data_IF_314931511542
#
_entry.id   IF_314931511542
#
_cell.length_a   1.000
_cell.length_b   1.000
_cell.length_c   1.000
_cell.angle_alpha   90.00
_cell.angle_beta   90.00
_cell.angle_gamma   90.00
#
_symmetry.space_group_name_H-M   'P 1'
#
loop_
_entity.id
_entity.type
_entity.pdbx_description
1 polymer ?
#
# COMPACT_ATOMS: atom_id res chain seq x y z
N UNK A 1 -3.64 24.71 -38.96
CA UNK A 1 -5.07 24.84 -38.70
C UNK A 1 -5.53 23.97 -37.89
N UNK A 2 -6.30 24.52 -36.40
CA UNK A 2 -6.64 23.32 -35.54
C UNK A 2 -5.61 22.84 -35.11
N UNK A 3 -4.89 23.16 -33.68
CA UNK A 3 -5.84 23.39 -32.57
C UNK A 3 -6.66 22.36 -31.77
N UNK A 4 -6.06 21.88 -31.13
CA UNK A 4 -7.15 21.44 -29.72
C UNK A 4 -6.08 20.88 -29.09
N UNK A 5 -4.80 21.43 -28.13
CA UNK A 5 -3.94 21.43 -27.34
C UNK A 5 -5.08 21.41 -25.93
N UNK A 6 -5.65 19.87 -25.65
CA UNK A 6 -6.18 20.11 -24.17
C UNK A 6 -4.87 21.00 -23.05
N UNK A 7 -5.26 21.83 -22.08
CA UNK A 7 -4.16 22.35 -21.61
C UNK A 7 -3.87 21.19 -20.53
N UNK A 8 -2.54 21.32 -20.82
CA UNK A 8 -1.69 20.18 -19.83
C UNK A 8 -0.50 21.58 -19.13
N UNK A 9 -0.90 21.50 -17.97
CA UNK A 9 -0.35 21.92 -16.74
C UNK A 9 0.81 22.39 -16.63
N UNK A 10 0.76 23.76 -16.51
CA UNK A 10 1.80 24.57 -15.91
C UNK A 10 1.89 24.61 -14.25
N UNK A 11 2.38 23.72 -13.68
CA UNK A 11 2.77 23.98 -12.42
C UNK A 11 4.56 24.09 -12.39
N UNK A 12 5.17 24.78 -11.19
CA UNK A 12 6.40 24.63 -10.86
C UNK A 12 7.19 23.21 -10.50
N UNK A 13 8.17 22.58 -11.20
CA UNK A 13 8.79 21.51 -11.36
C UNK A 13 8.78 20.23 -10.11
N UNK A 14 8.23 20.50 -8.70
CA UNK A 14 8.41 20.23 -7.52
C UNK A 14 6.92 19.70 -6.82
N UNK A 15 6.02 20.42 -7.27
CA UNK A 15 4.71 20.52 -6.53
C UNK A 15 3.46 19.77 -7.68
N UNK A 16 3.38 18.29 -8.08
CA UNK A 16 2.90 17.85 -8.75
C UNK A 16 1.24 17.43 -7.87
N UNK A 17 0.37 18.38 -8.79
CA UNK A 17 -1.21 18.32 -7.76
C UNK A 17 -1.87 17.05 -8.87
N UNK A 18 -2.97 16.24 -8.21
CA UNK A 18 -3.86 15.44 -8.87
C UNK A 18 -5.10 16.80 -9.21
N UNK A 19 -5.47 17.20 -9.77
CA UNK A 19 -6.96 18.18 -10.25
C UNK A 19 -7.50 17.52 -11.52
N UNK A 20 -8.62 17.21 -11.41
CA UNK A 20 -9.45 16.85 -12.29
C UNK A 20 -10.67 18.51 -12.41
N UNK A 21 -10.33 19.05 -13.80
CA UNK A 21 -11.03 20.90 -13.76
C UNK A 21 -12.75 20.94 -13.82
N UNK A 22 -12.83 19.48 -14.03
CA UNK A 22 -14.29 19.30 -14.28
C UNK A 22 -14.63 17.68 -14.63
N UNK A 23 -15.21 16.98 -13.53
CA UNK A 23 -15.34 15.79 -13.29
C UNK A 23 -16.41 15.48 -14.51
N UNK A 24 -17.12 16.14 -14.99
CA UNK A 24 -18.11 15.72 -16.15
C UNK A 24 -17.92 15.57 -17.28
N UNK A 25 -16.40 16.06 -17.40
CA UNK A 25 -15.97 16.00 -18.28
C UNK A 25 -15.20 15.01 -18.78
N UNK A 26 -14.71 14.16 -17.84
CA UNK A 26 -13.93 12.71 -17.79
C UNK A 26 -15.06 11.53 -17.92
N UNK A 27 -15.79 11.91 -16.73
CA UNK A 27 -16.53 10.62 -16.06
C UNK A 27 -17.60 10.29 -16.87
N UNK A 28 -18.50 9.36 -17.62
CA UNK A 28 -19.35 9.32 -18.49
C UNK A 28 -20.58 9.15 -16.89
N UNK A 29 -20.23 7.85 -15.96
CA UNK A 29 -20.94 7.64 -15.11
C UNK A 29 -20.35 7.21 -13.93
N UNK A 30 -20.83 8.24 -12.45
CA UNK A 30 -20.10 7.72 -11.34
C UNK A 30 -20.55 6.60 -10.36
N UNK A 31 -19.63 5.71 -10.10
CA UNK A 31 -19.56 4.68 -9.10
C UNK A 31 -19.87 4.28 -8.08
N UNK A 32 -18.65 5.51 -7.50
CA UNK A 32 -18.13 5.53 -5.93
C UNK A 32 -17.67 7.14 -5.61
N UNK A 33 -17.96 7.78 -4.86
CA UNK A 33 -17.49 8.86 -4.44
C UNK A 33 -17.13 9.17 -2.48
N UNK A 34 -16.11 9.11 -2.22
CA UNK A 34 -15.77 9.00 -1.21
C UNK A 34 -14.21 10.11 -0.88
N UNK A 35 -14.01 10.10 0.45
CA UNK A 35 -12.98 10.87 1.11
C UNK A 35 -11.86 9.87 1.74
N UNK A 36 -10.11 10.24 1.50
CA UNK A 36 -9.54 9.49 2.24
C UNK A 36 -8.57 11.20 2.58
N UNK A 37 -8.77 11.36 3.82
CA UNK A 37 -8.22 12.04 4.74
C UNK A 37 -8.90 13.66 3.56
N UNK A 38 -8.01 14.34 3.57
CA UNK A 38 -8.31 15.78 2.52
C UNK A 38 -8.04 15.51 1.37
N UNK A 39 -8.16 14.23 0.47
CA UNK A 39 -8.61 14.31 -0.37
C UNK A 39 -9.81 13.28 -0.97
N UNK A 40 -10.07 13.55 -2.06
CA UNK A 40 -11.25 13.10 -2.37
C UNK A 40 -10.95 12.02 -3.63
N UNK A 41 -11.64 10.76 -3.43
CA UNK A 41 -11.30 9.74 -4.47
C UNK A 41 -12.91 9.38 -5.76
N UNK A 42 -12.93 9.84 -6.71
CA UNK A 42 -13.57 9.12 -7.56
C UNK A 42 -13.93 8.30 -8.61
N UNK A 43 -14.20 6.89 -8.15
CA UNK A 43 -14.68 5.85 -9.24
C UNK A 43 -15.29 5.99 -10.23
N UNK A 44 -15.20 5.94 -11.35
CA UNK A 44 -15.84 6.24 -12.64
C UNK A 44 -15.75 5.25 -13.96
N UNK A 45 -16.80 5.24 -14.66
CA UNK A 45 -16.29 4.87 -16.11
C UNK A 45 -16.13 6.04 -16.65
N UNK A 46 -15.46 6.05 -17.59
CA UNK A 46 -15.13 7.56 -18.47
C UNK A 46 -15.94 7.10 -19.63
N UNK A 47 -16.22 8.01 -20.67
CA UNK A 47 -16.98 8.45 -22.08
C UNK A 47 -16.28 7.32 -23.06
N UNK A 48 -14.71 6.67 -22.53
CA UNK A 48 -14.43 5.70 -23.59
C UNK A 48 -14.72 4.30 -23.01
N UNK A 49 -15.57 3.96 -22.11
CA UNK A 49 -15.67 2.67 -21.09
C UNK A 49 -14.52 2.29 -20.51
N UNK A 50 -14.22 2.62 -20.13
CA UNK A 50 -12.58 2.23 -19.40
C UNK A 50 -12.55 2.96 -17.67
N UNK A 51 -12.73 2.04 -17.41
CA UNK A 51 -13.12 2.13 -15.44
C UNK A 51 -11.61 3.23 -14.84
N UNK A 52 -12.13 3.70 -14.24
CA UNK A 52 -11.10 4.99 -13.62
C UNK A 52 -11.09 4.92 -12.11
N UNK A 53 -9.88 5.58 -11.45
CA UNK A 53 -10.14 5.53 -10.12
C UNK A 53 -9.42 7.22 -10.19
N UNK A 54 -10.06 8.16 -9.96
CA UNK A 54 -9.57 9.80 -10.05
C UNK A 54 -9.14 10.28 -8.26
N UNK A 55 -8.28 10.69 -8.51
CA UNK A 55 -8.02 11.01 -7.03
C UNK A 55 -7.86 12.68 -7.00
N UNK A 56 -8.54 13.52 -6.04
CA UNK A 56 -8.48 14.96 -6.62
C UNK A 56 -7.64 15.50 -4.89
N UNK A 57 -7.10 15.96 -4.63
CA UNK A 57 -6.17 16.69 -4.06
C UNK A 57 -6.70 18.08 -3.45
N UNK A 58 -6.21 18.61 -2.24
CA UNK A 58 -6.41 19.83 -2.00
C UNK A 58 -6.17 20.70 -3.03
N UNK A 59 -7.12 21.91 -3.33
CA UNK A 59 -6.52 23.01 -4.20
C UNK A 59 -5.76 23.66 -3.92
N UNK A 60 -4.41 23.84 -4.45
CA UNK A 60 -3.47 24.66 -4.31
C UNK A 60 -3.38 26.54 -5.20
N UNK A 61 -3.65 27.22 -4.87
CA UNK A 61 -3.85 28.45 -4.97
C UNK A 61 -2.53 28.91 -5.60
N UNK A 62 -2.18 30.20 -5.88
CA UNK A 62 -0.39 30.62 -6.84
C UNK A 62 -0.05 30.90 -5.37
N UNK A 63 -0.40 31.12 -3.98
CA UNK A 63 0.18 31.90 -3.09
C UNK A 63 0.81 30.55 -2.44
N UNK A 64 0.28 29.70 -2.43
CA UNK A 64 0.47 27.88 -1.61
C UNK A 64 1.39 27.64 -2.45
N UNK A 65 1.44 27.68 -3.82
CA UNK A 65 2.41 27.08 -4.94
C UNK A 65 3.17 27.53 -4.60
N UNK A 66 3.87 29.05 -4.42
CA UNK A 66 5.22 29.28 -4.19
C UNK A 66 5.93 28.96 -2.97
N UNK A 67 4.84 29.29 -1.95
CA UNK A 67 5.41 28.88 -0.76
C UNK A 67 5.67 27.09 -0.40
N UNK A 68 5.44 26.47 -1.18
CA UNK A 68 5.65 25.04 -0.59
C UNK A 68 7.13 24.63 -0.94
N UNK A 69 7.69 24.83 -2.44
CA UNK A 69 9.12 24.91 -2.68
C UNK A 69 9.85 25.49 -2.07
N UNK A 70 9.70 26.86 -1.20
CA UNK A 70 10.46 27.10 -0.63
C UNK A 70 11.09 26.73 1.02
N UNK A 71 9.28 26.52 1.44
CA UNK A 71 9.52 25.35 2.60
C UNK A 71 10.00 23.67 2.16
N UNK A 72 9.59 23.32 1.08
CA UNK A 72 10.60 21.84 1.23
C UNK A 72 12.11 22.09 1.06
N UNK A 73 12.57 23.41 0.59
CA UNK A 73 13.85 23.82 0.65
C UNK A 73 14.49 23.98 2.06
N UNK A 74 13.80 24.61 2.48
CA UNK A 74 14.42 24.53 4.03
C UNK A 74 14.14 23.36 4.93
N UNK A 75 13.27 23.04 4.76
CA UNK A 75 13.21 21.54 5.23
C UNK A 75 14.11 20.51 5.43
N UNK A 76 14.43 20.21 3.73
CA UNK A 76 15.35 19.46 3.39
C UNK A 76 16.97 19.46 4.30
N UNK A 77 17.09 20.97 4.38
CA UNK A 77 18.67 21.69 5.15
C UNK A 77 18.38 20.58 6.77
N UNK A 78 16.76 21.17 7.48
CA UNK A 78 16.91 20.68 8.17
C UNK A 78 16.37 19.49 8.80
N UNK A 79 15.96 18.69 7.84
CA UNK A 79 15.62 17.11 7.66
C UNK A 79 15.96 16.17 8.77
N UNK A 80 17.90 16.64 9.31
CA UNK A 80 18.34 16.12 10.13
C UNK A 80 17.98 15.56 11.56
N UNK A 81 16.47 16.59 11.99
CA UNK A 81 16.35 16.45 13.45
C UNK A 81 14.75 16.18 13.50
N UNK A 82 14.05 15.74 12.30
CA UNK A 82 12.55 15.77 12.14
C UNK A 82 12.12 14.21 12.40
N UNK A 83 11.86 13.50 13.43
CA UNK A 83 11.53 12.14 14.08
C UNK A 83 9.90 12.54 13.95
N UNK A 84 9.41 13.24 13.64
CA UNK A 84 7.77 12.68 14.17
C UNK A 84 6.69 14.16 13.57
N UNK A 85 5.83 13.35 13.07
CA UNK A 85 5.01 14.65 12.18
C UNK A 85 4.82 15.79 13.13
N UNK A 86 4.88 15.66 14.77
CA UNK A 86 4.39 16.47 15.39
C UNK A 86 5.50 17.44 15.27
N UNK A 87 7.06 17.20 15.60
CA UNK A 87 8.07 18.07 14.99
C UNK A 87 8.18 18.87 13.61
N UNK A 88 7.58 18.07 12.54
CA UNK A 88 7.32 18.46 11.23
C UNK A 88 6.39 20.11 11.33
N UNK A 89 5.40 19.82 11.91
CA UNK A 89 3.96 20.76 11.83
C UNK A 89 4.80 21.99 12.86
N UNK A 90 5.60 21.77 13.82
CA UNK A 90 6.32 22.76 14.65
C UNK A 90 7.33 23.80 13.67
N UNK A 91 8.21 22.54 13.01
CA UNK A 91 9.20 23.24 12.26
C UNK A 91 8.93 24.08 10.92
N UNK A 92 8.03 23.56 10.07
CA UNK A 92 7.10 24.01 8.83
C UNK A 92 6.46 25.67 9.38
N UNK A 93 5.84 25.74 10.78
CA UNK A 93 5.18 26.92 11.22
C UNK A 93 6.34 28.11 11.48
N UNK A 94 7.58 26.96 12.41
CA UNK A 94 8.86 28.27 12.45
C UNK A 94 9.44 28.68 11.23
N UNK A 95 9.56 27.78 10.35
CA UNK A 95 10.67 27.99 8.97
C UNK A 95 8.97 29.04 7.83
N UNK A 96 7.81 29.45 8.19
CA UNK A 96 7.29 29.73 7.43
C UNK A 96 7.04 31.21 8.11
N UNK A 97 7.29 31.24 9.39
CA UNK A 97 7.20 32.71 10.30
C UNK A 97 8.78 33.33 9.88
N UNK A 98 9.76 32.38 9.36
CA UNK A 98 11.63 32.95 9.35
C UNK A 98 11.27 33.77 8.15
N UNK A 99 10.48 33.17 7.26
CA UNK A 99 10.75 33.55 5.52
C UNK A 99 9.94 34.96 5.57
N UNK A 100 9.23 35.07 6.62
CA UNK A 100 8.30 36.61 6.67
C UNK A 100 6.67 36.29 5.88
N UNK A 101 6.15 34.89 5.58
CA UNK A 101 4.92 34.63 4.88
C UNK A 101 4.07 34.28 6.24
N UNK A 102 3.87 34.85 7.37
CA UNK A 102 2.86 34.26 8.17
C UNK A 102 1.64 34.50 8.20
N UNK A 103 1.17 35.68 7.02
CA UNK A 103 -0.19 35.93 7.27
C UNK A 103 -0.62 34.78 5.76
N UNK A 104 0.12 34.75 4.78
CA UNK A 104 -0.14 33.83 3.28
C UNK A 104 -0.01 32.42 3.97
N UNK A 105 1.14 31.82 4.75
CA UNK A 105 0.88 30.47 5.43
C UNK A 105 -0.17 30.37 5.89
N UNK A 106 -0.99 31.16 7.13
CA UNK A 106 -2.24 30.68 7.54
C UNK A 106 -3.28 30.42 6.75
N UNK A 107 -3.56 31.20 6.10
CA UNK A 107 -4.30 31.39 5.31
C UNK A 107 -4.50 29.79 4.34
N UNK A 108 -3.62 29.35 4.00
CA UNK A 108 -3.42 27.75 3.27
C UNK A 108 -2.39 26.90 3.90
N UNK A 109 -2.53 27.24 5.21
CA UNK A 109 -1.51 25.90 6.64
C UNK A 109 -2.29 24.63 5.72
N UNK A 110 -3.47 24.63 5.94
CA UNK A 110 -4.11 22.99 5.84
C UNK A 110 -4.14 22.43 4.62
N UNK A 111 -4.02 23.06 3.32
CA UNK A 111 -3.15 22.50 1.93
C UNK A 111 -1.69 22.31 2.00
N UNK A 112 -0.94 23.21 2.32
CA UNK A 112 0.57 23.56 2.21
C UNK A 112 0.58 22.00 3.51
N UNK A 113 0.50 22.16 4.28
CA UNK A 113 0.68 20.92 5.75
C UNK A 113 0.18 19.46 4.72
N UNK A 114 -0.80 19.19 3.95
CA UNK A 114 -1.15 18.19 3.22
C UNK A 114 0.28 17.77 2.50
N UNK A 115 0.28 18.68 1.29
CA UNK A 115 1.29 18.40 0.74
C UNK A 115 2.62 18.04 1.26
N UNK A 116 3.40 18.94 2.52
CA UNK A 116 4.20 18.64 2.95
C UNK A 116 4.22 17.23 3.42
N UNK A 117 3.06 16.87 4.28
CA UNK A 117 3.41 15.11 4.59
C UNK A 117 3.25 14.35 3.71
N UNK A 118 2.20 14.54 2.60
CA UNK A 118 2.99 13.89 1.84
C UNK A 118 4.11 13.74 1.22
N UNK A 119 4.27 14.36 1.16
CA UNK A 119 6.37 14.55 0.29
C UNK A 119 7.36 14.43 0.84
N UNK A 120 7.08 14.07 2.36
CA UNK A 120 8.41 14.28 3.63
C UNK A 120 8.36 12.71 3.93
N UNK A 121 6.87 12.38 4.83
CA UNK A 121 6.55 11.41 5.28
C UNK A 121 5.49 9.98 4.79
N UNK A 122 5.06 10.68 3.48
CA UNK A 122 3.80 9.81 2.61
C UNK A 122 4.89 9.11 1.74
N UNK A 123 3.81 9.24 1.01
CA UNK A 123 4.57 7.97 -0.83
C UNK A 123 4.39 9.09 -2.18
N UNK A 124 3.98 10.82 -1.84
CA UNK A 124 3.92 11.73 -2.68
C UNK A 124 2.96 11.49 -3.71
N UNK A 125 2.87 11.35 -4.98
CA UNK A 125 1.93 11.41 -5.57
C UNK A 125 1.14 9.70 -5.27
N UNK A 126 1.55 9.26 -4.66
CA UNK A 126 0.72 7.76 -4.42
C UNK A 126 0.14 7.39 -2.92
N UNK A 127 0.20 8.69 -2.42
CA UNK A 127 -0.07 8.65 -1.02
C UNK A 127 -1.26 8.49 -1.15
N UNK A 128 -2.69 9.14 -1.59
CA UNK A 128 -3.81 8.58 -1.07
C UNK A 128 -4.14 7.53 -1.83
N UNK A 129 -3.29 6.92 -2.46
CA UNK A 129 -3.57 5.52 -3.09
C UNK A 129 -3.05 4.16 -1.92
N UNK A 130 -2.08 5.07 -1.25
CA UNK A 130 -1.52 4.06 0.33
C UNK A 130 -2.30 4.36 1.06
N UNK A 131 -2.81 5.64 1.32
CA UNK A 131 -3.73 5.64 2.38
C UNK A 131 -5.38 4.84 2.14
N UNK A 132 -5.83 4.77 1.31
CA UNK A 132 -7.13 4.31 1.05
C UNK A 132 -6.88 2.79 1.65
N UNK A 133 -7.90 2.06 1.94
CA UNK A 133 -8.14 1.00 2.68
C UNK A 133 -8.88 0.58 1.77
N UNK A 134 -9.54 1.09 0.66
CA UNK A 134 -9.71 0.09 -0.29
C UNK A 134 -9.00 -0.52 -1.89
N UNK A 135 -8.18 -0.18 -1.65
CA UNK A 135 -7.06 -0.43 -3.05
C UNK A 135 -6.06 -1.67 -2.23
N UNK A 136 -6.07 -2.49 -2.57
CA UNK A 136 -5.19 -4.03 -2.92
C UNK A 136 -4.07 -3.91 -3.76
N UNK A 137 -4.07 -3.49 -5.05
CA UNK A 137 -2.62 -3.41 -5.26
C UNK A 137 -2.67 -2.28 -6.23
N UNK A 138 -1.39 -1.64 -6.44
CA UNK A 138 -0.55 -0.48 -6.93
C UNK A 138 0.04 -0.88 -7.97
N UNK A 139 0.25 -0.32 -9.41
CA UNK A 139 1.32 -0.36 -10.31
C UNK A 139 1.08 0.16 -11.16
N UNK A 140 2.54 0.31 -11.48
CA UNK A 140 3.51 0.98 -12.70
C UNK A 140 4.20 -0.04 -13.47
N UNK A 141 3.02 -0.14 -14.88
CA UNK A 141 3.79 -1.39 -15.75
C UNK A 141 4.55 -0.29 -17.13
N UNK A 142 4.73 0.94 -17.07
CA UNK A 142 5.11 1.72 -17.88
C UNK A 142 4.97 3.32 -17.93
N UNK A 143 6.12 4.48 -17.36
CA UNK A 143 6.11 5.23 -17.71
C UNK A 143 5.10 6.58 -18.42
N UNK A 144 5.25 5.97 -19.67
CA UNK A 144 3.80 6.78 -20.47
C UNK A 144 2.50 6.39 -20.51
N UNK A 145 2.27 5.97 -18.82
CA UNK A 145 0.86 4.94 -18.51
C UNK A 145 0.72 5.46 -17.58
N UNK A 146 -0.92 5.84 -17.00
CA UNK A 146 -1.26 6.09 -15.76
C UNK A 146 -1.08 4.84 -14.92
N UNK A 147 -0.62 5.20 -13.60
CA UNK A 147 -0.64 4.23 -12.26
C UNK A 147 -2.00 3.53 -12.28
N UNK A 148 -1.95 2.35 -12.34
CA UNK A 148 -3.01 1.29 -12.56
C UNK A 148 -3.30 1.19 -10.84
N UNK A 149 -4.67 0.85 -9.92
CA UNK A 149 -4.78 -0.12 -9.08
C UNK A 149 -5.78 -1.14 -9.00
N UNK A 150 -6.05 -2.23 -8.17
CA UNK A 150 -6.95 -2.66 -7.81
C UNK A 150 -7.68 -2.29 -6.56
N UNK A 151 -9.06 -2.19 -6.75
CA UNK A 151 -9.90 -2.40 -5.38
C UNK A 151 -10.69 -3.23 -5.34
N UNK A 152 -11.19 -3.16 -3.70
CA UNK A 152 -11.63 -4.03 -3.43
C UNK A 152 -13.18 -4.71 -3.80
N UNK A 153 -13.68 -3.39 -3.78
CA UNK A 153 -15.28 -3.73 -3.92
C UNK A 153 -15.54 -3.18 -5.19
N UNK A 154 -14.66 -3.01 -6.34
CA UNK A 154 -14.87 -3.13 -8.32
C UNK A 154 -13.81 -4.22 -8.79
N UNK A 155 -14.17 -5.24 -8.00
CA UNK A 155 -13.66 -6.46 -8.82
C UNK A 155 -13.97 -6.91 -10.11
N UNK A 156 -15.13 -6.21 -10.44
CA UNK A 156 -15.78 -6.51 -11.86
C UNK A 156 -14.52 -5.48 -12.85
N UNK A 157 -14.15 -4.96 -12.62
CA UNK A 157 -13.22 -4.69 -13.20
C UNK A 157 -11.63 -4.89 -13.00
N UNK A 158 -11.08 -5.51 -14.17
CA UNK A 158 -9.89 -6.30 -13.96
C UNK A 158 -8.24 -5.16 -12.69
N UNK A 159 -8.58 -4.09 -13.54
CA UNK A 159 -8.27 -2.83 -12.98
C UNK A 159 -8.53 -1.20 -13.00
N UNK A 160 -8.17 -0.64 -12.36
CA UNK A 160 -8.87 0.91 -12.57
C UNK A 160 -7.36 1.58 -12.85
N UNK A 161 -7.88 2.54 -14.08
CA UNK A 161 -6.70 3.71 -14.11
C UNK A 161 -6.74 5.01 -13.68
N UNK A 162 -5.47 5.48 -12.56
CA UNK A 162 -5.71 6.04 -12.10
C UNK A 162 -5.12 7.69 -12.74
N UNK A 163 -5.34 9.23 -12.90
CA UNK A 163 -4.96 10.23 -13.03
C UNK A 163 -3.69 10.78 -12.78
N UNK A 164 -2.77 9.30 -12.04
CA UNK A 164 -1.65 9.71 -11.35
C UNK A 164 -0.92 9.44 -12.97
N UNK A 165 0.44 10.02 -13.77
CA UNK A 165 1.43 9.82 -14.52
C UNK A 165 2.67 10.25 -14.34
N UNK A 166 3.57 9.95 -14.45
CA UNK A 166 4.86 10.05 -14.96
C UNK A 166 5.12 10.81 -15.67
N UNK A 167 5.68 11.70 -15.46
CA UNK A 167 5.64 13.04 -17.30
C UNK A 167 7.44 12.29 -17.94
N UNK A 168 8.09 12.16 -16.91
CA UNK A 168 9.26 11.24 -17.77
C UNK A 168 9.98 10.10 -16.97
N UNK A 169 11.08 9.78 -17.88
CA UNK A 169 11.36 8.16 -17.51
C UNK A 169 12.27 8.40 -15.97
N UNK A 170 12.89 9.35 -16.24
CA UNK A 170 13.79 9.96 -15.42
C UNK A 170 13.15 10.46 -13.82
N UNK A 171 11.42 11.00 -13.74
CA UNK A 171 11.20 10.91 -12.66
C UNK A 171 10.30 9.63 -12.29
N UNK A 172 10.09 8.94 -13.29
CA UNK A 172 9.62 7.43 -12.76
C UNK A 172 10.98 6.83 -12.07
N UNK A 173 11.91 6.59 -12.64
CA UNK A 173 13.14 6.19 -12.44
C UNK A 173 13.58 6.44 -10.66
N UNK A 174 13.47 7.94 -10.22
CA UNK A 174 13.88 8.95 -9.42
C UNK A 174 12.79 8.31 -8.20
N UNK A 175 11.46 8.02 -8.42
CA UNK A 175 10.58 7.88 -7.65
C UNK A 175 10.53 6.04 -7.00
N UNK A 176 10.84 5.09 -8.40
CA UNK A 176 11.50 3.60 -8.16
C UNK A 176 12.59 3.36 -7.18
N UNK A 177 13.59 4.80 -7.26
CA UNK A 177 14.48 4.56 -6.06
C UNK A 177 14.54 5.01 -4.96
N UNK A 178 13.62 6.10 -4.79
CA UNK A 178 12.60 6.32 -3.79
C UNK A 178 11.94 5.18 -2.70
N UNK A 179 11.01 4.49 -3.64
CA UNK A 179 10.13 3.67 -3.18
C UNK A 179 11.18 2.47 -2.44
N UNK A 180 12.49 2.09 -3.57
CA UNK A 180 13.00 0.94 -2.73
C UNK A 180 13.85 1.16 -1.33
N UNK A 181 14.61 2.65 -1.35
CA UNK A 181 15.32 2.86 -0.17
C UNK A 181 14.25 3.20 0.83
N UNK A 182 12.60 3.83 0.63
CA UNK A 182 12.17 3.18 1.83
C UNK A 182 11.63 1.68 2.18
N UNK A 183 11.82 0.47 1.37
CA UNK A 183 11.78 -0.94 1.91
C UNK A 183 13.38 -1.15 2.50
N UNK A 184 13.73 -0.44 2.54
CA UNK A 184 15.51 -0.90 3.35
C UNK A 184 16.51 -1.12 2.04
N UNK A 185 16.09 -1.28 0.99
CA UNK A 185 16.85 -1.69 -0.43
C UNK A 185 17.43 -0.53 -1.74
N UNK A 186 18.67 -0.85 -1.90
CA UNK A 186 19.32 0.05 -2.90
C UNK A 186 19.13 -0.39 -4.33
N UNK A 187 18.36 -0.04 -5.28
CA UNK A 187 18.46 -0.38 -6.39
C UNK A 187 19.68 0.27 -7.41
N UNK A 188 19.94 -0.17 -8.37
CA UNK A 188 20.89 0.21 -9.33
C UNK A 188 20.79 -0.73 -10.20
N UNK A 189 21.90 0.40 -11.31
CA UNK A 189 21.74 -0.98 -12.87
C UNK A 189 22.52 -1.93 -13.07
N UNK A 190 23.65 -2.57 -11.68
CA UNK A 190 24.00 -3.61 -11.61
C UNK A 190 23.02 -5.17 -10.72
N UNK A 191 21.91 -4.24 -9.90
CA UNK A 191 20.94 -5.03 -9.31
C UNK A 191 19.76 -3.85 -9.36
N UNK A 192 19.54 -4.63 -10.93
CA UNK A 192 18.44 -3.53 -11.39
C UNK A 192 16.86 -3.78 -10.88
N UNK A 193 16.48 -4.97 -10.01
CA UNK A 193 15.32 -5.40 -9.36
C UNK A 193 15.44 -6.01 -7.81
N UNK A 194 14.63 -5.43 -7.47
CA UNK A 194 13.93 -5.55 -5.83
C UNK A 194 13.00 -6.14 -5.55
N UNK A 195 13.08 -7.12 -4.09
CA UNK A 195 11.97 -7.50 -4.06
C UNK A 195 11.52 -7.10 -2.14
N UNK A 196 11.40 -6.73 -1.94
CA UNK A 196 10.76 -5.99 -0.31
C UNK A 196 9.43 -5.86 0.24
N UNK A 197 9.86 -5.89 0.92
CA UNK A 197 8.53 -5.02 2.01
C UNK A 197 8.63 -3.69 2.90
N UNK A 198 7.59 -3.12 2.41
CA UNK A 198 8.09 -1.46 3.03
C UNK A 198 7.65 -1.19 5.02
N UNK A 199 7.66 -0.51 4.93
CA UNK A 199 7.48 0.15 6.57
C UNK A 199 6.41 -0.64 7.38
N UNK A 200 5.15 -0.32 6.48
CA UNK A 200 3.68 -0.46 6.70
C UNK A 200 3.21 -2.21 6.59
N UNK A 201 4.50 -2.71 6.14
CA UNK A 201 4.22 -4.20 6.05
C UNK A 201 3.67 -4.68 4.19
N UNK A 202 3.65 -3.71 3.26
CA UNK A 202 3.08 -3.79 2.21
C UNK A 202 4.02 -4.55 1.29
N UNK A 203 3.98 -5.70 0.53
CA UNK A 203 5.42 -6.01 -0.63
C UNK A 203 5.36 -5.11 -1.59
N UNK A 204 6.42 -4.97 -1.83
CA UNK A 204 7.04 -4.25 -2.84
C UNK A 204 8.01 -4.48 -3.65
N UNK A 205 7.40 -4.33 -4.98
CA UNK A 205 8.55 -5.46 -6.35
C UNK A 205 8.93 -4.05 -7.50
N UNK A 206 10.20 -3.58 -7.56
CA UNK A 206 10.73 -3.12 -8.53
C UNK A 206 11.29 -3.15 -9.34
N UNK A 207 11.41 -2.66 -10.85
CA UNK A 207 12.68 -2.74 -11.51
C UNK A 207 12.79 -1.18 -12.24
N UNK A 208 14.38 -0.71 -12.45
CA UNK A 208 14.89 0.76 -13.04
C UNK A 208 14.44 0.50 -14.72
N UNK A 209 14.55 -1.02 -15.16
CA UNK A 209 14.02 -1.14 -16.56
C UNK A 209 15.33 -1.46 -17.25
N UNK A 210 15.89 -1.29 -18.48
CA UNK A 210 16.96 -2.21 -18.87
C UNK A 210 18.26 -2.51 -17.96
N UNK A 211 18.70 -4.19 -17.84
CA UNK A 211 18.56 -5.00 -18.62
C UNK A 211 16.99 -5.59 -18.29
N UNK A 212 15.95 -5.54 -17.24
CA UNK A 212 15.01 -6.25 -16.60
C UNK A 212 13.59 -6.12 -17.29
N UNK A 213 13.66 -4.59 -17.73
CA UNK A 213 12.21 -4.42 -18.18
C UNK A 213 12.02 -3.18 -19.23
N UNK A 214 11.80 -2.45 -19.96
CA UNK A 214 11.28 -1.41 -20.83
C UNK A 214 11.66 -0.57 -20.44
N UNK A 215 11.58 0.01 -18.99
CA UNK A 215 11.65 0.84 -18.41
C UNK A 215 10.81 1.18 -16.57
N UNK A 216 11.39 1.96 -15.76
CA UNK A 216 11.03 1.66 -14.49
C UNK A 216 9.15 1.11 -14.20
N UNK A 217 8.89 0.14 -13.43
CA UNK A 217 8.24 -0.61 -12.89
C UNK A 217 8.41 -0.38 -11.28
N UNK A 218 7.26 -0.88 -10.83
CA UNK A 218 6.53 -1.34 -9.43
C UNK A 218 5.65 -2.25 -9.28
N UNK A 219 5.38 -3.06 -8.47
CA UNK A 219 4.02 -3.21 -8.49
C UNK A 219 4.06 -3.38 -6.59
N UNK A 220 3.49 -2.84 -6.08
CA UNK A 220 2.80 -2.46 -4.38
C UNK A 220 1.92 -3.98 -4.16
N UNK A 221 1.87 -4.82 -3.54
CA UNK A 221 0.77 -5.44 -2.28
C UNK A 221 0.13 -5.10 -1.39
N UNK A 222 -0.89 -4.28 -0.92
CA UNK A 222 -0.82 -3.91 0.36
C UNK A 222 -1.27 -4.68 1.16
N UNK A 223 -0.54 -4.44 2.47
CA UNK A 223 -1.21 -5.44 3.63
C UNK A 223 -2.55 -4.51 4.65
N UNK A 224 -3.74 -5.55 3.92
CA UNK A 224 -5.07 -4.70 4.79
C UNK A 224 -4.49 -4.06 6.42
N UNK A 225 -4.96 -3.46 6.63
CA UNK A 225 -5.07 -2.80 8.06
C UNK A 225 -5.80 -3.61 9.05
N UNK A 226 -6.95 -4.17 8.80
CA UNK A 226 -7.69 -4.81 9.43
C UNK A 226 -7.91 -6.03 8.88
N UNK A 227 -7.86 -7.67 9.35
CA UNK A 227 -7.74 -8.73 8.96
C UNK A 227 -9.11 -8.79 8.77
N UNK A 228 -9.93 -9.64 7.74
CA UNK A 228 -11.24 -9.87 7.15
C UNK A 228 -11.39 -10.64 8.29
N UNK A 229 -12.55 -10.76 9.83
CA UNK A 229 -13.21 -11.71 10.35
C UNK A 229 -13.82 -12.32 9.39
N UNK A 230 -14.35 -13.25 10.69
CA UNK A 230 -15.02 -15.01 9.73
C UNK A 230 -16.34 -14.38 9.72
N UNK A 231 -16.97 -13.54 10.67
CA UNK A 231 -18.45 -13.28 10.28
C UNK A 231 -18.68 -12.28 9.32
N UNK A 232 -17.89 -11.35 8.98
CA UNK A 232 -17.91 -10.56 7.39
C UNK A 232 -17.39 -11.98 6.30
N UNK A 233 -16.89 -13.32 6.08
CA UNK A 233 -16.46 -13.72 5.60
C UNK A 233 -18.37 -14.95 4.94
N UNK A 234 -18.66 -15.22 6.46
CA UNK A 234 -20.05 -15.43 6.70
C UNK A 234 -21.13 -15.05 5.69
N UNK A 235 -20.95 -13.73 6.01
CA UNK A 235 -22.32 -12.35 5.92
C UNK A 235 -21.98 -12.53 4.47
N UNK A 236 -20.65 -12.62 3.34
CA UNK A 236 -20.26 -12.40 2.59
C UNK A 236 -20.63 -13.62 1.75
N UNK A 237 -21.41 -14.49 2.20
CA UNK A 237 -21.51 -16.16 1.52
C UNK A 237 -20.07 -16.61 1.17
N UNK A 238 -18.83 -16.35 1.71
CA UNK A 238 -17.43 -16.77 1.31
C UNK A 238 -17.41 -17.73 2.16
N UNK A 239 -17.85 -18.11 3.53
CA UNK A 239 -17.81 -19.27 4.11
C UNK A 239 -19.37 -19.52 4.95
N UNK A 240 -19.62 -20.64 4.27
CA UNK A 240 -20.84 -21.07 4.81
C UNK A 240 -21.09 -21.26 6.64
N UNK A 241 -21.94 -20.95 7.15
CA UNK A 241 -21.96 -21.26 8.57
C UNK A 241 -21.59 -22.48 9.01
N UNK A 242 -22.15 -23.74 8.77
CA UNK A 242 -21.50 -24.41 9.35
C UNK A 242 -20.52 -25.28 8.87
N UNK A 243 -19.38 -24.88 7.81
CA UNK A 243 -18.38 -24.84 8.00
C UNK A 243 -17.34 -24.27 9.13
N UNK A 244 -17.61 -22.80 9.51
CA UNK A 244 -17.36 -21.97 10.04
C UNK A 244 -17.22 -23.08 12.31
N UNK A 245 -18.48 -23.41 12.15
CA UNK A 245 -18.52 -24.56 13.10
C UNK A 245 -17.96 -25.59 13.45
N UNK A 246 -17.92 -26.35 11.93
CA UNK A 246 -16.93 -27.53 12.03
C UNK A 246 -15.18 -26.88 12.47
N UNK A 247 -14.96 -25.85 11.62
CA UNK A 247 -13.72 -25.76 11.90
C UNK A 247 -13.18 -25.03 13.22
N UNK A 248 -14.15 -24.32 13.59
CA UNK A 248 -14.49 -24.11 15.39
C UNK A 248 -13.50 -25.36 15.89
N UNK A 249 -14.44 -26.41 15.68
CA UNK A 249 -14.53 -27.59 16.69
C UNK A 249 -13.08 -28.55 16.06
N UNK A 250 -12.47 -28.49 14.55
CA UNK A 250 -11.12 -29.12 14.61
C UNK A 250 -10.01 -28.21 14.94
N UNK A 251 -10.30 -26.89 15.26
CA UNK A 251 -9.51 -26.05 15.74
C UNK A 251 -9.19 -26.37 17.04
N UNK A 252 -10.24 -26.28 18.13
CA UNK A 252 -10.60 -26.77 19.24
C UNK A 252 -9.98 -28.43 19.78
N UNK A 253 -10.12 -29.32 18.85
CA UNK A 253 -9.54 -30.28 18.83
C UNK A 253 -7.86 -30.09 18.27
N UNK A 254 -7.24 -29.05 17.65
CA UNK A 254 -5.73 -29.13 17.26
C UNK A 254 -6.06 -29.73 16.56
N UNK A 255 -6.55 -30.43 15.48
CA UNK A 255 -6.78 -31.49 14.30
C UNK A 255 -5.71 -30.85 13.37
N UNK A 256 -4.73 -30.74 12.59
CA UNK A 256 -4.32 -30.47 11.74
C UNK A 256 -4.97 -30.61 10.01
N UNK A 257 -5.25 -29.05 9.48
CA UNK A 257 -5.65 -29.12 8.52
C UNK A 257 -4.82 -27.59 7.36
N UNK A 258 -4.96 -28.06 5.96
CA UNK A 258 -4.55 -27.23 5.39
C UNK A 258 -5.22 -26.22 4.69
N UNK A 259 -5.47 -25.15 4.11
CA UNK A 259 -6.08 -24.27 2.90
C UNK A 259 -5.68 -23.93 1.64
N UNK A 260 -6.35 -25.06 0.45
CA UNK A 260 -5.89 -25.42 -0.92
C UNK A 260 -6.65 -24.23 -2.34
N UNK A 261 -5.97 -24.06 -3.23
CA UNK A 261 -6.35 -22.92 -4.11
C UNK A 261 -5.65 -22.17 -5.56
N UNK A 262 -5.89 -21.93 -6.50
CA UNK A 262 -5.21 -21.32 -6.99
C UNK A 262 -4.44 -20.04 -6.40
N UNK A 263 -3.95 -19.18 -6.86
CA UNK A 263 -3.21 -17.57 -6.66
C UNK A 263 -4.16 -16.75 -6.50
N UNK A 264 -4.63 -15.58 -5.81
CA UNK A 264 -5.15 -14.48 -5.80
C UNK A 264 -6.96 -15.05 -5.04
N UNK A 265 -7.03 -16.48 -4.97
CA UNK A 265 -8.26 -17.06 -4.36
C UNK A 265 -8.57 -17.05 -2.94
N UNK A 266 -7.84 -15.96 -2.11
CA UNK A 266 -7.86 -15.52 -0.71
C UNK A 266 -8.15 -16.61 0.48
N UNK A 267 -6.82 -17.87 -0.08
CA UNK A 267 -6.40 -18.15 1.19
C UNK A 267 -5.91 -17.95 1.70
N UNK A 268 -4.74 -17.21 1.96
CA UNK A 268 -4.34 -16.49 3.47
C UNK A 268 -5.71 -15.42 4.29
N UNK A 269 -6.85 -14.97 3.45
CA UNK A 269 -7.74 -14.41 4.13
C UNK A 269 -8.68 -15.47 4.91
N UNK A 270 -8.91 -16.73 4.05
CA UNK A 270 -10.00 -17.52 4.73
C UNK A 270 -8.95 -17.99 6.10
N UNK A 271 -7.67 -18.66 6.10
CA UNK A 271 -6.58 -18.69 6.81
C UNK A 271 -6.66 -17.91 8.29
N UNK A 272 -6.53 -16.81 7.84
CA UNK A 272 -6.21 -15.90 9.09
C UNK A 272 -7.59 -15.45 9.99
N UNK A 273 -9.23 -15.63 8.98
CA UNK A 273 -10.15 -15.71 9.86
C UNK A 273 -10.24 -17.15 10.70
N UNK A 274 -10.15 -17.92 9.75
CA UNK A 274 -9.94 -19.35 10.81
C UNK A 274 -9.40 -19.76 11.86
N UNK A 275 -8.49 -18.76 11.64
CA UNK A 275 -7.33 -18.95 13.35
C UNK A 275 -7.64 -17.76 14.26
N UNK A 276 -8.80 -16.87 13.49
CA UNK A 276 -9.53 -16.15 14.81
C UNK A 276 -10.86 -17.07 15.50
N UNK A 277 -11.11 -18.06 14.94
CA UNK A 277 -11.82 -19.17 15.84
C UNK A 277 -10.97 -19.92 16.83
N UNK A 278 -9.52 -19.43 16.99
CA UNK A 278 -9.11 -20.46 17.91
C UNK A 278 -9.31 -20.20 19.61
N UNK A 279 -8.75 -20.79 20.84
CA UNK A 279 -8.87 -19.94 22.36
C UNK A 279 -7.93 -19.04 22.21
N UNK A 280 -8.54 -17.85 22.74
CA UNK A 280 -7.20 -16.63 22.67
C UNK A 280 -6.01 -16.94 23.59
N UNK A 281 -6.19 -17.57 24.51
CA UNK A 281 -4.82 -18.16 25.33
C UNK A 281 -4.08 -19.11 24.82
N UNK A 282 -3.71 -19.34 23.61
CA UNK A 282 -3.27 -20.80 22.98
C UNK A 282 -2.09 -19.32 22.10
N UNK A 283 -1.16 -20.21 22.73
CA UNK A 283 0.40 -19.75 21.58
C UNK A 283 0.72 -19.94 20.41
N UNK A 284 0.48 -19.10 19.72
CA UNK A 284 0.24 -19.53 18.46
C UNK A 284 1.39 -18.86 17.80
N UNK A 285 2.22 -19.62 16.57
CA UNK A 285 3.39 -18.95 16.22
C UNK A 285 2.85 -19.33 14.88
N UNK A 286 3.37 -18.17 13.62
CA UNK A 286 3.22 -18.30 12.49
C UNK A 286 4.50 -17.92 11.76
N UNK A 287 5.00 -18.56 10.73
CA UNK A 287 6.07 -18.77 9.94
C UNK A 287 5.76 -18.39 8.39
N UNK A 288 6.26 -17.01 8.19
CA UNK A 288 5.90 -16.86 6.46
C UNK A 288 6.96 -15.99 5.75
N UNK A 289 6.86 -15.79 4.55
CA UNK A 289 7.73 -15.02 3.84
C UNK A 289 7.74 -13.46 3.99
N UNK A 290 6.12 -12.97 4.08
CA UNK A 290 5.82 -11.73 4.02
C UNK A 290 4.67 -11.36 5.29
N UNK A 291 4.49 -10.64 6.09
CA UNK A 291 3.94 -10.45 7.06
C UNK A 291 2.15 -10.28 6.28
N UNK A 292 1.27 -11.58 6.61
CA UNK A 292 0.07 -11.73 5.86
C UNK A 292 -1.23 -11.65 6.65
N UNK A 293 -0.37 -12.70 7.66
CA UNK A 293 -1.40 -13.03 8.86
C UNK A 293 -0.98 -12.18 10.17
N UNK A 294 -2.17 -11.36 10.69
CA UNK A 294 -2.28 -10.58 11.79
C UNK A 294 -3.14 -11.47 12.79
N UNK A 295 -2.84 -10.94 13.64
CA UNK A 295 -3.89 -11.36 15.34
C UNK A 295 -3.47 -10.00 16.39
N UNK A 296 -3.29 -8.99 16.32
CA UNK A 296 -3.16 -7.87 16.74
C UNK A 296 -3.64 -7.86 18.31
N UNK A 297 -4.92 -8.65 18.32
CA UNK A 297 -5.47 -8.97 19.65
C UNK A 297 -5.14 -10.02 20.80
N UNK A 298 -4.09 -10.39 20.21
CA UNK A 298 -3.66 -11.89 21.24
C UNK A 298 -2.59 -12.05 21.68
N UNK A 299 -2.10 -11.71 23.15
CA UNK A 299 -1.04 -12.18 23.36
C UNK A 299 0.27 -12.78 23.24
N UNK A 300 -0.53 -14.27 22.77
CA UNK A 300 0.19 -15.11 22.54
C UNK A 300 0.84 -15.46 21.05
N UNK A 301 0.90 -14.39 20.48
CA UNK A 301 1.12 -14.49 18.54
C UNK A 301 2.86 -14.14 18.58
N UNK A 302 3.27 -15.42 17.69
CA UNK A 302 4.69 -15.04 17.63
C UNK A 302 4.65 -15.01 15.87
N UNK A 303 5.47 -14.35 15.17
CA UNK A 303 5.78 -14.55 13.97
C UNK A 303 6.99 -15.21 13.67
N UNK A 304 7.43 -15.64 13.01
CA UNK A 304 9.22 -15.97 12.27
C UNK A 304 8.88 -15.68 11.16
N UNK A 305 9.71 -14.74 10.23
CA UNK A 305 9.72 -14.72 8.73
C UNK A 305 11.67 -15.58 8.09
N UNK A 306 11.24 -15.79 6.86
CA UNK A 306 12.25 -16.55 6.10
C UNK A 306 12.42 -16.21 4.78
N UNK A 307 12.97 -15.83 4.04
CA UNK A 307 13.08 -15.43 2.45
C UNK A 307 13.20 -16.46 1.66
N UNK A 308 13.25 -17.33 2.44
CA UNK A 308 14.09 -19.13 1.29
C UNK A 308 13.06 -20.15 1.85
N UNK A 309 12.64 -21.06 1.20
CA UNK A 309 12.19 -22.24 1.10
C UNK A 309 12.92 -23.05 2.75
N UNK A 310 13.96 -22.86 2.51
CA UNK A 310 15.04 -23.34 3.40
C UNK A 310 15.26 -22.76 4.82
N UNK A 311 15.02 -21.28 4.60
CA UNK A 311 14.99 -20.70 5.98
C UNK A 311 13.54 -20.65 6.41
N UNK A 312 12.38 -20.86 6.10
CA UNK A 312 11.16 -21.06 6.58
C UNK A 312 10.88 -22.21 6.96
N UNK A 313 11.64 -23.46 6.55
CA UNK A 313 11.96 -24.87 7.66
C UNK A 313 12.45 -24.76 8.62
N UNK A 314 13.83 -23.68 8.85
CA UNK A 314 14.54 -23.55 9.54
C UNK A 314 13.53 -22.81 11.00
N UNK A 315 13.18 -22.10 10.45
CA UNK A 315 11.81 -20.89 11.41
C UNK A 315 10.90 -22.03 12.09
N UNK A 316 10.46 -22.65 11.00
CA UNK A 316 9.65 -23.91 11.51
C UNK A 316 10.12 -24.80 12.67
N UNK A 317 11.29 -25.74 12.69
CA UNK A 317 12.09 -26.29 13.16
C UNK A 317 12.02 -25.23 14.99
N UNK A 318 12.65 -23.84 14.64
CA UNK A 318 12.85 -23.16 15.74
C UNK A 318 11.48 -22.60 16.36
N UNK A 319 10.34 -22.62 15.93
CA UNK A 319 8.92 -22.29 16.37
C UNK A 319 8.16 -23.45 17.62
N UNK A 320 9.05 -24.78 16.90
CA UNK A 320 8.59 -25.69 17.52
C UNK A 320 9.37 -25.88 19.01
N UNK A 321 10.57 -25.43 19.28
CA UNK A 321 10.96 -24.99 20.36
C UNK A 321 10.56 -24.03 21.48
N UNK A 322 9.28 -23.63 20.90
CA UNK A 322 8.56 -22.47 21.54
C UNK A 322 7.40 -23.24 22.18
N UNK A 323 7.04 -24.45 22.37
CA UNK A 323 5.70 -25.09 22.36
C UNK A 323 4.70 -24.20 21.85
N UNK A 324 4.36 -23.74 20.67
CA UNK A 324 3.24 -23.49 20.18
C UNK A 324 2.20 -24.66 20.86
N UNK A 325 0.54 -23.97 21.15
CA UNK A 325 -0.36 -24.34 20.69
C UNK A 325 -0.57 -24.72 19.34
N UNK A 326 -0.27 -23.99 18.55
CA UNK A 326 -0.64 -24.03 17.05
C UNK A 326 0.57 -23.61 16.34
N UNK A 327 0.77 -23.98 15.47
CA UNK A 327 2.17 -23.46 14.05
C UNK A 327 1.44 -23.41 12.82
N UNK A 328 1.98 -22.17 12.38
CA UNK A 328 1.00 -21.82 11.02
C UNK A 328 2.26 -21.55 10.17
N UNK A 329 1.97 -22.06 8.90
CA UNK A 329 3.50 -21.87 7.79
C UNK A 329 1.98 -21.07 6.70
N UNK A 330 2.11 -19.97 6.36
CA UNK A 330 1.79 -19.20 5.60
C UNK A 330 1.46 -19.87 4.08
N UNK A 331 2.64 -19.55 4.21
CA UNK A 331 2.56 -20.93 2.35
C UNK A 331 3.06 -21.89 2.16
N UNK A 332 3.06 -22.96 1.62
CA UNK A 332 4.28 -24.01 1.32
C UNK A 332 4.25 -24.73 0.28
N UNK A 333 5.23 -24.15 -0.47
CA UNK A 333 5.37 -24.01 -1.89
C UNK A 333 6.70 -25.57 -1.73
N UNK A 334 7.11 -26.31 -0.62
CA UNK A 334 8.22 -26.89 -1.36
C UNK A 334 8.85 -28.04 0.27
N UNK A 335 9.89 -27.98 0.64
CA UNK A 335 10.51 -29.38 1.77
C UNK A 335 10.08 -29.02 2.99
N UNK A 336 9.16 -27.71 2.97
CA UNK A 336 8.85 -26.87 4.23
C UNK A 336 8.18 -27.40 5.20
N UNK A 337 7.02 -28.59 4.15
CA UNK A 337 5.86 -29.50 4.58
C UNK A 337 6.60 -30.18 5.40
N UNK A 338 7.54 -30.90 5.48
CA UNK A 338 8.46 -31.97 6.16
C UNK A 338 8.57 -31.73 7.40
N UNK A 339 8.66 -30.03 7.91
CA UNK A 339 8.66 -29.71 9.20
C UNK A 339 6.65 -29.90 9.73
N UNK A 340 6.10 -29.77 8.42
CA UNK A 340 4.50 -29.84 9.51
C UNK A 340 4.07 -31.06 9.79
N UNK A 341 4.49 -31.93 8.90
CA UNK A 341 4.27 -33.19 8.92
C UNK A 341 5.13 -33.94 10.00
N UNK A 342 6.23 -32.94 10.61
CA UNK A 342 7.24 -33.42 12.14
C UNK A 342 6.21 -32.83 13.03
N UNK A 343 5.56 -32.07 12.97
CA UNK A 343 4.73 -31.17 13.95
C UNK A 343 3.41 -31.74 14.27
N UNK A 344 2.85 -32.58 13.91
CA UNK A 344 1.49 -33.49 14.07
C UNK A 344 1.99 -34.71 14.78
#
# INVERSE_FOLDING_TARGET
MRKDSADFLDIEPRLKKLVVANLDDVCGYVLSRYRVGLAEVVICVDKQNTARYLVLEPHVDDVCGKLYPLIMDSLYVSLLDVSSEETLENTVDTIASGLGFRDSFRQCRETLMYYVKRDSFGYGVLDVLFRDPGIEDIELCDWRKPVTVIHRDFLIFEALLTNIQFSSEEEARGYVERLALKGGKSISLAKPEIHTVLSEGHRLSVTLGNPVSRGPTFSIRKLPDTPIDIVTLINQKVVEPHLAALIWLVNDAKLFYGIIGGSGTGKTTILNAFLQLTDPNWKIIVVQDVMEIRMPTRSRFIQFFGESSEEILQRCFTALRYRPDILVVGEVRGREISALVRAV
#
